data_IF_779923945027
#
_entry.id   IF_779923945027
#
_cell.length_a   1.000
_cell.length_b   1.000
_cell.length_c   1.000
_cell.angle_alpha   90.00
_cell.angle_beta   90.00
_cell.angle_gamma   90.00
#
_symmetry.space_group_name_H-M   'P 1'
#
loop_
_entity.id
_entity.type
_entity.pdbx_description
1 polymer ?
#
# COMPACT_ATOMS: atom_id res chain seq x y z
N UNK A 1 -4.89 1.70 14.29
CA UNK A 1 -4.34 0.49 13.32
C UNK A 1 -3.77 1.05 11.81
N UNK A 2 -3.43 1.56 11.22
CA UNK A 2 -2.59 1.67 10.48
C UNK A 2 -3.47 1.38 9.05
N UNK A 3 -3.95 1.71 8.06
CA UNK A 3 -4.57 1.15 6.63
C UNK A 3 -3.87 1.42 5.79
N UNK A 4 -4.03 1.19 4.83
CA UNK A 4 -3.56 1.50 3.12
C UNK A 4 -4.87 2.43 2.54
N UNK A 5 -4.78 3.93 2.79
CA UNK A 5 -6.05 4.64 2.20
C UNK A 5 -5.75 4.73 0.94
N UNK A 6 -7.29 5.36 0.03
CA UNK A 6 -7.05 6.13 -1.13
C UNK A 6 -5.87 6.74 -1.68
N UNK A 7 -5.73 7.91 -0.90
CA UNK A 7 -4.53 8.50 -1.11
C UNK A 7 -2.90 7.82 -1.32
N UNK A 8 -2.76 6.55 0.54
CA UNK A 8 -1.49 6.47 -0.37
C UNK A 8 -1.73 5.29 -1.40
N UNK A 9 -2.52 4.56 -1.72
CA UNK A 9 -2.57 3.93 -2.65
C UNK A 9 -2.11 4.36 -3.78
N UNK A 10 -3.33 5.45 -4.08
CA UNK A 10 -2.68 6.20 -5.25
C UNK A 10 -1.13 6.86 -5.31
N UNK A 11 -0.89 7.22 -4.54
CA UNK A 11 0.63 7.52 -4.53
C UNK A 11 1.67 6.41 -4.73
N UNK A 12 1.38 5.54 -4.31
CA UNK A 12 1.87 4.14 -4.77
C UNK A 12 1.98 4.06 -6.26
N UNK A 13 1.28 3.36 -6.40
CA UNK A 13 0.74 3.19 -7.91
C UNK A 13 1.14 4.15 -8.76
N UNK A 14 0.72 5.27 -8.76
CA UNK A 14 1.08 6.29 -9.83
C UNK A 14 2.58 6.40 -9.70
N UNK A 15 3.75 6.65 -8.68
CA UNK A 15 5.03 6.55 -8.62
C UNK A 15 5.39 5.16 -9.70
N UNK A 16 4.85 4.26 -9.35
CA UNK A 16 5.54 2.83 -9.40
C UNK A 16 5.22 2.88 -10.74
N UNK A 17 3.83 3.09 -11.68
CA UNK A 17 3.61 2.88 -12.58
C UNK A 17 4.82 4.48 -13.82
N UNK A 18 5.16 5.06 -13.02
CA UNK A 18 5.46 6.63 -14.14
C UNK A 18 7.48 5.70 -14.14
N UNK A 19 7.76 5.02 -12.80
CA UNK A 19 9.03 4.15 -13.11
C UNK A 19 8.92 2.76 -14.20
N UNK A 20 7.99 1.89 -14.17
CA UNK A 20 7.92 0.85 -14.99
C UNK A 20 7.34 0.71 -16.15
N UNK A 21 6.20 1.80 -16.41
CA UNK A 21 5.21 1.86 -17.32
C UNK A 21 3.86 1.05 -17.52
N UNK A 22 3.81 0.14 -16.24
CA UNK A 22 3.15 -0.93 -16.69
C UNK A 22 2.17 -0.39 -15.34
N UNK A 23 0.67 -0.95 -15.43
CA UNK A 23 -0.38 -0.53 -14.57
C UNK A 23 0.07 -1.53 -13.01
N UNK A 24 -0.64 -1.14 -12.50
CA UNK A 24 -0.06 -1.02 -10.99
C UNK A 24 -1.59 -1.24 -10.33
N UNK A 25 -1.75 -2.20 -9.50
CA UNK A 25 -3.06 -1.90 -8.69
C UNK A 25 -3.19 -2.75 -7.02
N UNK A 26 -3.83 -1.93 -6.23
CA UNK A 26 -3.61 -2.15 -5.31
C UNK A 26 -5.21 -3.03 -4.98
N UNK A 27 -5.10 -4.33 -4.28
CA UNK A 27 -6.54 -5.37 -3.98
C UNK A 27 -6.56 -5.68 -2.44
N UNK A 28 -7.70 -5.43 -1.97
CA UNK A 28 -7.95 -5.49 -0.79
C UNK A 28 -8.40 -7.37 -0.41
N UNK A 29 -8.66 -7.38 0.58
CA UNK A 29 -8.54 -8.87 1.09
C UNK A 29 -9.89 -9.79 0.73
N UNK A 30 -10.61 -8.86 0.00
CA UNK A 30 -12.05 -9.72 -0.96
C UNK A 30 -11.58 -9.93 -2.13
N UNK A 31 -10.71 -9.47 -3.04
CA UNK A 31 -9.82 -9.25 -4.08
C UNK A 31 -10.31 -8.48 -5.03
N UNK A 32 -10.99 -7.59 -4.44
CA UNK A 32 -11.56 -6.30 -4.81
C UNK A 32 -9.92 -4.90 -5.26
N UNK A 33 -10.13 -4.75 -6.57
CA UNK A 33 -9.45 -3.28 -6.57
C UNK A 33 -10.04 -1.92 -6.46
N UNK A 34 -9.22 -1.42 -4.91
CA UNK A 34 -9.99 -0.55 -4.42
C UNK A 34 -8.70 0.75 -4.93
N UNK A 35 -7.78 0.55 -5.47
CA UNK A 35 -6.99 1.96 -6.37
C UNK A 35 -6.37 1.00 -7.63
N UNK A 36 -6.03 1.44 -8.67
CA UNK A 36 -5.37 1.65 -10.02
C UNK A 36 -4.49 2.46 -10.49
N UNK A 37 -3.89 2.45 -11.79
CA UNK A 37 -3.76 3.23 -12.96
C UNK A 37 -4.04 3.20 -13.94
N UNK A 38 -5.21 1.99 -14.15
CA UNK A 38 -5.87 1.97 -15.04
C UNK A 38 -7.53 2.21 -14.30
N UNK A 39 -8.22 3.22 -14.10
CA UNK A 39 -9.43 3.66 -13.84
C UNK A 39 -10.47 2.78 -13.73
N UNK A 40 -10.58 2.16 -14.96
CA UNK A 40 -11.85 1.17 -15.47
C UNK A 40 -11.42 -0.11 -14.48
N UNK A 41 -10.39 0.05 -13.81
CA UNK A 41 -10.59 -1.39 -12.66
C UNK A 41 -10.80 -1.21 -11.70
N UNK A 42 -10.88 -0.33 -11.40
CA UNK A 42 -10.93 -0.01 -9.83
C UNK A 42 -12.63 -0.09 -9.34
N UNK A 43 -13.27 -1.10 -8.49
CA UNK A 43 -14.06 -2.35 -7.95
C UNK A 43 -14.16 -3.09 -8.35
N UNK A 44 -13.56 -3.79 -9.57
CA UNK A 44 -13.58 -4.77 -10.09
C UNK A 44 -12.72 -5.84 -9.17
N UNK A 45 -13.31 -7.42 -9.50
CA UNK A 45 -12.90 -8.61 -8.36
C UNK A 45 -11.55 -9.47 -9.56
N UNK A 46 -10.47 -9.26 -8.68
CA UNK A 46 -9.35 -9.53 -9.20
C UNK A 46 -9.01 -11.05 -8.83
N UNK A 47 -9.14 -12.35 -9.34
CA UNK A 47 -9.08 -13.39 -8.80
C UNK A 47 -8.15 -14.07 -8.42
N UNK A 48 -6.91 -13.77 -9.03
CA UNK A 48 -5.43 -14.68 -8.44
C UNK A 48 -4.94 -13.13 -7.37
N UNK A 49 -5.10 -11.67 -7.28
CA UNK A 49 -5.26 -10.68 -6.24
C UNK A 49 -5.87 -11.55 -4.90
N UNK A 50 -7.09 -12.21 -4.93
CA UNK A 50 -7.95 -12.72 -4.00
C UNK A 50 -7.10 -14.01 -3.65
N UNK A 51 -6.25 -14.65 -4.15
CA UNK A 51 -5.74 -15.69 -3.98
C UNK A 51 -4.46 -15.59 -3.07
N UNK A 52 -3.83 -14.48 -3.64
CA UNK A 52 -2.35 -14.17 -3.06
C UNK A 52 -2.94 -13.52 -1.61
N UNK A 53 -4.31 -13.28 -1.41
CA UNK A 53 -4.39 -12.36 -0.12
C UNK A 53 -4.36 -13.77 1.02
N UNK A 54 -5.34 -14.56 0.42
CA UNK A 54 -6.07 -15.18 1.11
C UNK A 54 -4.38 -16.41 1.66
N UNK A 55 -4.02 -17.01 0.54
CA UNK A 55 -2.51 -17.59 0.94
C UNK A 55 -1.50 -17.14 1.39
N UNK A 56 -1.37 -15.69 1.50
CA UNK A 56 -0.23 -15.14 1.48
C UNK A 56 0.80 -15.07 0.88
N UNK A 57 0.87 -15.72 -0.27
CA UNK A 57 1.79 -15.90 -1.08
C UNK A 57 1.87 -15.35 -2.28
N UNK A 58 3.24 -14.96 -3.01
CA UNK A 58 3.25 -13.72 -4.46
C UNK A 58 2.69 -15.30 -5.24
N UNK A 59 1.99 -14.78 -6.31
CA UNK A 59 1.55 -15.67 -7.34
C UNK A 59 1.79 -15.13 -8.62
N UNK A 60 2.41 -15.56 -9.69
CA UNK A 60 2.90 -14.53 -10.82
C UNK A 60 1.79 -15.37 -11.88
N UNK A 61 1.34 -14.89 -12.87
CA UNK A 61 0.45 -15.27 -14.01
C UNK A 61 1.16 -14.70 -14.99
N UNK A 62 1.66 -16.38 -16.20
CA UNK A 62 2.41 -15.49 -17.18
C UNK A 62 0.99 -15.75 -18.73
N UNK A 63 -0.40 -16.12 -18.12
CA UNK A 63 -0.82 -15.95 -19.47
C UNK A 63 -2.42 -15.36 -18.82
N UNK A 64 -2.74 -14.58 -20.11
CA UNK A 64 -4.39 -13.52 -19.64
C UNK A 64 -5.96 -13.80 -19.62
N UNK A 65 -5.25 -15.59 -19.99
CA UNK A 65 -7.13 -15.69 -20.56
C UNK A 65 -7.26 -16.96 -19.22
N UNK A 66 -7.04 -17.32 -18.08
CA UNK A 66 -7.19 -18.39 -17.11
C UNK A 66 -7.67 -17.69 -15.91
N UNK A 67 -7.84 -16.95 -15.73
CA UNK A 67 -8.54 -16.07 -14.42
C UNK A 67 -9.39 -14.58 -14.96
N UNK A 68 -10.49 -14.64 -14.09
CA UNK A 68 -11.37 -14.03 -13.94
C UNK A 68 -10.67 -12.49 -13.35
N UNK A 69 -11.17 -11.22 -14.31
CA UNK A 69 -10.01 -10.10 -14.14
C UNK A 69 -8.97 -9.81 -13.64
N UNK A 70 -8.02 -11.03 -13.93
CA UNK A 70 -6.36 -11.25 -13.78
C UNK A 70 -6.02 -11.31 -14.90
N UNK A 71 -4.71 -10.29 -15.37
CA UNK A 71 -3.71 -10.40 -16.30
C UNK A 71 -2.69 -10.62 -16.26
N UNK A 72 -1.94 -11.25 -17.60
CA UNK A 72 -0.22 -11.49 -16.85
C UNK A 72 0.23 -10.04 -15.83
N UNK A 73 1.16 -11.11 -14.77
CA UNK A 73 1.59 -10.15 -13.70
C UNK A 73 1.95 -10.51 -13.04
N UNK A 74 2.34 -9.82 -11.76
CA UNK A 74 2.70 -10.55 -10.93
C UNK A 74 1.85 -9.71 -9.40
N UNK A 75 1.27 -10.61 -8.06
CA UNK A 75 0.52 -10.22 -7.31
C UNK A 75 1.38 -10.59 -5.86
N UNK A 76 1.58 -9.56 -4.92
CA UNK A 76 2.58 -9.71 -4.32
C UNK A 76 2.07 -9.07 -2.64
N UNK A 77 1.37 -9.95 -1.86
CA UNK A 77 0.69 -9.60 -0.72
C UNK A 77 1.51 -9.17 0.44
N UNK A 78 1.17 -7.70 0.43
CA UNK A 78 2.09 -6.78 1.60
C UNK A 78 1.14 -6.94 2.86
N UNK A 79 2.74 -7.12 3.85
CA UNK A 79 1.87 -7.08 5.16
C UNK A 79 3.24 -6.16 6.05
N UNK A 80 2.18 -5.28 7.25
CA UNK A 80 3.03 -4.48 7.65
C UNK A 80 3.09 -5.00 9.21
N UNK A 81 4.02 -5.29 10.24
CA UNK A 81 3.70 -5.38 11.74
C UNK A 81 3.30 -7.13 11.50
N UNK A 82 3.47 -7.67 10.57
CA UNK A 82 2.48 -9.11 10.84
C UNK A 82 0.59 -8.99 10.46
N UNK A 83 0.35 -7.82 10.15
CA UNK A 83 -0.82 -7.42 9.43
C UNK A 83 -1.16 -7.51 7.68
N UNK A 84 -2.25 -8.22 7.44
CA UNK A 84 -2.14 -7.72 6.20
C UNK A 84 -2.75 -6.70 5.21
N UNK A 85 -2.15 -5.93 5.20
CA UNK A 85 -2.32 -4.61 4.27
C UNK A 85 -3.18 -4.17 2.91
N UNK A 86 -2.36 -5.15 1.53
CA UNK A 86 -3.07 -5.59 0.91
C UNK A 86 -2.46 -6.40 -0.41
N UNK A 87 -2.95 -6.51 -1.54
CA UNK A 87 -2.23 -7.47 -3.10
C UNK A 87 -2.02 -6.13 -3.42
N UNK A 88 -0.44 -6.24 -3.56
CA UNK A 88 0.05 -5.15 -5.21
C UNK A 88 0.01 -5.80 -6.45
N UNK A 89 -0.52 -5.71 -7.28
CA UNK A 89 -0.51 -6.12 -8.43
C UNK A 89 0.16 -5.57 -9.96
N UNK A 90 1.18 -6.22 -10.86
CA UNK A 90 1.59 -5.11 -11.63
C UNK A 90 1.49 -6.06 -13.06
N UNK A 91 0.54 -5.33 -14.12
CA UNK A 91 0.51 -6.24 -15.01
C UNK A 91 2.04 -6.18 -15.93
N UNK A 92 2.05 -7.49 -16.71
CA UNK A 92 3.78 -7.65 -17.04
C UNK A 92 3.74 -8.74 -16.86
N UNK A 93 4.94 -9.26 -17.80
CA UNK A 93 5.96 -10.36 -17.60
C UNK A 93 6.36 -10.53 -16.44
N UNK A 94 5.97 -11.30 -15.40
CA UNK A 94 6.54 -11.76 -14.07
C UNK A 94 8.13 -11.28 -14.03
N UNK A 95 9.00 -11.51 -14.77
CA UNK A 95 10.39 -11.86 -14.70
C UNK A 95 10.54 -10.20 -14.89
N UNK A 96 9.98 -9.30 -15.72
CA UNK A 96 10.49 -7.88 -16.01
C UNK A 96 9.88 -7.04 -14.97
N UNK A 97 8.37 -7.50 -14.08
CA UNK A 97 7.73 -6.66 -13.14
C UNK A 97 8.32 -6.93 -11.72
N UNK A 98 9.13 -8.23 -11.49
CA UNK A 98 9.09 -8.64 -10.38
C UNK A 98 10.05 -7.78 -9.21
N UNK A 99 11.11 -6.84 -9.90
CA UNK A 99 11.38 -6.06 -9.07
C UNK A 99 10.27 -4.63 -8.87
N UNK A 100 9.90 -4.34 -9.72
CA UNK A 100 8.70 -3.23 -9.37
C UNK A 100 7.84 -3.02 -8.68
N UNK A 101 7.44 -4.98 -8.22
CA UNK A 101 6.06 -5.35 -7.48
C UNK A 101 7.32 -5.02 -5.81
N UNK A 102 8.62 -5.25 -5.93
CA UNK A 102 9.12 -5.18 -4.95
C UNK A 102 9.13 -3.77 -4.06
N UNK A 103 9.75 -3.07 -5.14
CA UNK A 103 9.81 -1.37 -4.92
C UNK A 103 8.61 -1.26 -4.61
N UNK A 104 7.21 -1.57 -5.05
CA UNK A 104 6.36 -1.19 -4.56
C UNK A 104 6.19 -1.18 -3.05
N UNK A 105 6.36 -2.75 -2.40
CA UNK A 105 6.68 -2.68 -1.46
C UNK A 105 6.98 -1.98 -0.03
N UNK A 106 8.23 -2.02 -0.48
CA UNK A 106 8.97 -0.95 0.02
C UNK A 106 8.36 0.34 0.27
N UNK A 107 8.11 0.88 -1.11
CA UNK A 107 7.86 2.29 -1.16
C UNK A 107 6.42 2.67 -0.20
N UNK A 108 5.52 1.55 -0.02
CA UNK A 108 4.37 1.05 0.89
C UNK A 108 4.47 1.09 2.54
N UNK A 109 5.21 0.51 2.59
CA UNK A 109 6.20 -0.02 3.90
C UNK A 109 6.73 1.42 4.35
N UNK A 110 7.62 2.27 3.72
CA UNK A 110 8.19 3.83 4.02
C UNK A 110 6.94 4.47 4.44
N UNK A 111 6.20 4.72 3.51
CA UNK A 111 4.73 5.48 3.69
C UNK A 111 3.92 5.05 5.14
N UNK A 112 3.61 3.82 5.03
CA UNK A 112 2.65 3.62 6.45
C UNK A 112 3.87 3.98 7.74
N UNK A 113 5.21 3.67 7.53
CA UNK A 113 5.88 3.62 8.67
C UNK A 113 5.86 5.73 8.93
N UNK A 114 5.77 6.19 7.93
CA UNK A 114 5.42 7.45 7.92
C UNK A 114 4.80 8.17 8.46
N UNK A 115 3.63 8.09 8.53
CA UNK A 115 2.44 7.86 8.92
C UNK A 115 2.11 8.21 10.38
N UNK A 116 3.02 6.47 10.45
CA UNK A 116 3.03 5.69 11.76
C UNK A 116 3.79 7.25 12.74
N UNK A 117 5.01 7.26 12.36
CA UNK A 117 5.64 8.33 12.85
C UNK A 117 5.22 9.76 13.16
N UNK A 118 4.21 10.24 12.00
CA UNK A 118 3.99 11.57 12.30
C UNK A 118 2.82 11.15 13.41
N UNK A 119 2.15 10.46 12.75
CA UNK A 119 0.71 10.46 14.21
C UNK A 119 1.41 10.19 15.59
N UNK A 120 2.40 9.39 15.98
CA UNK A 120 3.12 9.36 17.28
C UNK A 120 3.62 11.04 17.39
N UNK A 121 4.35 11.89 16.52
CA UNK A 121 4.68 13.28 16.54
C UNK A 121 3.99 14.22 16.77
N UNK A 122 2.77 14.12 16.61
CA UNK A 122 1.48 14.24 16.83
C UNK A 122 1.12 14.65 17.83
N UNK A 123 0.64 13.37 18.69
CA UNK A 123 -0.15 13.33 19.67
C UNK A 123 1.21 13.39 20.92
N UNK A 124 2.39 13.12 20.45
CA UNK A 124 3.45 13.65 21.57
C UNK A 124 3.28 15.45 22.14
N UNK A 125 3.34 15.80 20.89
CA UNK A 125 3.35 17.54 20.68
C UNK A 125 2.24 18.15 21.76
N UNK A 126 0.75 17.42 21.30
CA UNK A 126 -0.17 17.38 21.54
C UNK A 126 -0.07 17.67 23.24
N UNK A 127 0.14 16.27 23.73
CA UNK A 127 0.11 15.97 25.16
C UNK A 127 1.30 17.11 25.60
N UNK A 128 2.64 17.37 25.29
CA UNK A 128 3.14 18.71 25.57
C UNK A 128 3.06 19.77 25.93
N UNK A 129 2.22 20.32 24.94
CA UNK A 129 1.45 21.66 24.70
C UNK A 129 0.37 21.24 25.98
N UNK A 130 -0.50 20.35 25.97
CA UNK A 130 -1.59 20.49 27.17
C UNK A 130 -1.24 20.34 28.48
N UNK A 131 0.47 20.03 28.68
CA UNK A 131 1.07 19.85 30.29
C UNK A 131 1.90 21.23 30.25
N UNK A 132 2.01 21.64 29.08
CA UNK A 132 2.62 23.24 29.31
C UNK A 132 1.58 24.27 29.97
N UNK A 133 0.92 24.07 29.69
CA UNK A 133 -0.37 25.25 29.62
C UNK A 133 -0.72 24.81 31.34
N UNK A 134 -0.88 23.87 31.46
CA UNK A 134 -1.11 23.47 32.77
C UNK A 134 0.31 23.85 33.92
N UNK A 135 1.34 23.89 33.54
CA UNK A 135 2.43 24.34 34.40
C UNK A 135 3.17 25.56 33.81
N UNK A 136 2.77 26.53 34.07
CA UNK A 136 3.37 28.18 33.21
C UNK A 136 5.32 28.16 33.28
N UNK A 137 5.83 27.20 34.00
CA UNK A 137 7.38 27.08 34.23
C UNK A 137 8.14 26.60 32.60
N UNK A 138 7.10 25.45 32.45
CA UNK A 138 7.54 24.60 31.07
C UNK A 138 6.96 25.65 29.66
N UNK A 139 6.23 26.64 29.88
CA UNK A 139 6.66 27.72 28.29
C UNK A 139 7.45 28.28 28.58
N UNK A 140 8.16 28.49 29.12
CA UNK A 140 9.54 28.89 29.12
C UNK A 140 10.54 28.26 28.18
N UNK A 141 10.38 26.89 28.72
CA UNK A 141 11.14 26.03 27.78
C UNK A 141 10.48 25.22 26.57
N UNK A 142 9.56 25.87 26.25
CA UNK A 142 8.96 25.38 25.14
C UNK A 142 9.88 26.73 23.68
N UNK A 143 9.93 27.81 24.40
CA UNK A 143 10.60 28.90 23.71
C UNK A 143 12.17 28.36 22.91
#
# INVERSE_FOLDING_TARGET
>A
MFKIDRTLAAQVVNTVKDVCGRDVNFINQSGIIFSSTDPERVGTFHEIGHQAALTGETIEVRADDNFHGTRMGINLPVYYNQTFMAVIGITGQPDEVRKYAHLAERITHLLIRERELNTISRNQADKRHFAMEALPQFRQLAQ
#
